data_IF_340908326103
#
_entry.id   IF_340908326103
#
_cell.length_a   1.000
_cell.length_b   1.000
_cell.length_c   1.000
_cell.angle_alpha   90.00
_cell.angle_beta   90.00
_cell.angle_gamma   90.00
#
_symmetry.space_group_name_H-M   'P 1'
#
loop_
_entity.id
_entity.type
_entity.pdbx_description
1 polymer ?
#
# COMPACT_ATOMS: atom_id res chain seq x y z
N UNK A 1 17.49 8.42 -31.21
CA UNK A 1 17.68 7.88 -29.59
C UNK A 1 16.08 8.25 -28.98
N UNK A 2 16.03 7.06 -28.62
CA UNK A 2 14.87 7.07 -28.21
C UNK A 2 14.41 5.87 -26.62
N UNK A 3 13.97 6.38 -25.95
CA UNK A 3 13.58 5.55 -24.61
C UNK A 3 12.60 4.83 -24.78
N UNK A 4 12.21 3.73 -24.22
CA UNK A 4 11.11 2.41 -23.27
C UNK A 4 11.00 2.87 -22.32
N UNK A 5 9.79 3.61 -21.30
CA UNK A 5 10.02 2.72 -19.81
C UNK A 5 8.49 2.10 -19.71
N UNK A 6 8.43 0.97 -18.71
CA UNK A 6 7.21 -0.29 -18.83
C UNK A 6 6.90 0.41 -17.35
N UNK A 7 6.01 1.09 -17.08
CA UNK A 7 5.35 0.84 -15.77
C UNK A 7 3.83 0.20 -15.41
N UNK A 8 4.17 -0.15 -14.27
CA UNK A 8 3.06 -0.94 -13.78
C UNK A 8 1.50 0.11 -13.99
N UNK A 9 0.29 -0.34 -14.58
CA UNK A 9 -0.65 0.34 -14.78
C UNK A 9 -1.16 0.57 -13.30
N UNK A 10 -1.60 2.07 -12.83
CA UNK A 10 -2.41 1.67 -11.75
C UNK A 10 -3.93 1.46 -11.56
N UNK A 11 -4.82 0.51 -11.29
CA UNK A 11 -5.95 0.53 -11.21
C UNK A 11 -6.81 1.63 -11.25
N UNK A 12 -7.44 2.30 -11.75
CA UNK A 12 -8.31 3.69 -12.37
C UNK A 12 -9.05 4.01 -10.67
N UNK A 13 -9.64 3.28 -10.55
CA UNK A 13 -10.46 3.69 -9.33
C UNK A 13 -9.40 3.78 -8.01
N UNK A 14 -8.41 3.54 -7.98
CA UNK A 14 -6.74 3.05 -6.79
C UNK A 14 -7.72 5.02 -6.23
N UNK A 15 -7.46 6.14 -6.53
CA UNK A 15 -8.09 7.44 -6.17
C UNK A 15 -8.98 7.59 -5.51
N UNK A 16 -10.73 7.01 -6.09
CA UNK A 16 -12.14 7.05 -5.48
C UNK A 16 -11.88 6.16 -4.43
N UNK A 17 -10.98 4.93 -4.34
CA UNK A 17 -10.56 3.89 -3.09
C UNK A 17 -10.40 4.76 -2.02
N UNK A 18 -9.10 5.13 -2.29
CA UNK A 18 -8.01 6.00 -1.02
C UNK A 18 -9.42 7.22 -0.35
N UNK A 19 -9.58 7.99 -1.39
CA UNK A 19 -10.12 9.29 -0.52
C UNK A 19 -11.59 8.74 -0.15
N UNK A 20 -12.28 7.61 -0.49
CA UNK A 20 -13.51 6.57 0.21
C UNK A 20 -13.17 6.14 1.86
N UNK A 21 -11.43 5.70 1.55
CA UNK A 21 -11.26 5.06 3.12
C UNK A 21 -10.86 6.05 3.82
N UNK A 22 -10.29 7.50 3.55
CA UNK A 22 -9.75 8.31 4.70
C UNK A 22 -10.81 9.23 4.66
N UNK A 23 -11.80 9.41 4.10
CA UNK A 23 -13.17 9.85 4.06
C UNK A 23 -14.03 9.49 5.21
N UNK A 24 -14.65 8.11 5.26
CA UNK A 24 -15.17 7.34 5.83
C UNK A 24 -16.88 7.76 5.97
N UNK A 25 -17.45 6.70 6.73
CA UNK A 25 -18.49 7.10 7.11
C UNK A 25 -18.85 7.86 8.55
N UNK A 26 -18.42 9.24 8.67
CA UNK A 26 -18.36 9.86 9.82
C UNK A 26 -16.92 9.73 10.66
N UNK A 27 -17.07 9.21 11.64
CA UNK A 27 -15.98 9.27 12.85
C UNK A 27 -15.05 8.26 12.62
N UNK A 28 -15.23 7.33 11.43
CA UNK A 28 -14.62 6.36 11.41
C UNK A 28 -13.37 5.91 10.60
N UNK A 29 -13.05 6.73 9.87
CA UNK A 29 -12.37 7.48 8.58
C UNK A 29 -10.84 6.76 8.94
N UNK A 30 -9.88 6.34 7.62
CA UNK A 30 -8.79 5.68 7.99
C UNK A 30 -7.69 7.31 8.14
N UNK A 31 -7.21 7.26 9.35
CA UNK A 31 -6.18 8.83 9.38
C UNK A 31 -5.13 8.81 8.67
N UNK A 32 -4.50 7.17 8.70
CA UNK A 32 -2.87 7.36 7.48
C UNK A 32 -3.09 6.42 6.65
N UNK A 33 -2.40 6.61 5.54
CA UNK A 33 -2.78 5.16 4.35
C UNK A 33 -0.92 5.60 4.22
N UNK A 34 -0.31 4.16 4.01
CA UNK A 34 1.35 4.30 3.82
C UNK A 34 1.22 3.04 2.53
N UNK A 35 2.17 3.10 1.55
CA UNK A 35 2.23 2.65 0.67
C UNK A 35 3.79 1.96 0.57
N UNK A 36 4.18 0.92 0.99
CA UNK A 36 5.40 0.01 1.20
C UNK A 36 5.50 -0.95 0.21
N UNK A 37 6.95 -0.96 -0.79
CA UNK A 37 7.07 -1.86 -1.57
C UNK A 37 8.41 -2.47 -1.99
N UNK A 38 8.81 -3.41 -2.51
CA UNK A 38 9.94 -3.81 -2.58
C UNK A 38 10.64 -2.93 -4.04
N UNK A 39 10.02 -2.02 -4.31
CA UNK A 39 10.59 -1.36 -5.33
C UNK A 39 11.24 0.09 -5.27
N UNK A 40 12.40 0.31 -5.63
CA UNK A 40 13.22 1.28 -6.22
C UNK A 40 12.06 2.39 -4.98
N UNK A 41 13.02 3.25 -3.98
CA UNK A 41 12.10 4.30 -3.37
C UNK A 41 11.61 5.14 -4.02
N UNK A 42 12.58 5.66 -5.60
CA UNK A 42 12.05 6.74 -6.61
C UNK A 42 11.11 6.23 -7.45
N UNK A 43 10.97 4.98 -7.78
CA UNK A 43 9.43 4.47 -8.40
C UNK A 43 8.14 4.92 -6.92
N UNK A 44 8.35 4.66 -5.98
CA UNK A 44 7.84 4.66 -4.91
C UNK A 44 7.42 6.16 -4.52
N UNK A 45 8.02 6.78 -4.67
CA UNK A 45 7.67 7.88 -4.43
C UNK A 45 6.83 8.76 -5.73
N UNK A 46 6.90 8.19 -6.65
CA UNK A 46 6.67 9.07 -8.00
C UNK A 46 4.70 7.96 -7.80
N UNK A 47 5.17 6.77 -7.71
CA UNK A 47 3.68 5.60 -7.50
C UNK A 47 2.30 6.45 -6.69
N UNK A 48 3.22 6.65 -5.54
CA UNK A 48 2.36 7.43 -4.25
C UNK A 48 2.01 9.02 -4.86
N UNK A 49 2.92 9.57 -5.28
CA UNK A 49 2.36 11.58 -5.24
C UNK A 49 1.17 11.17 -6.26
N UNK A 50 1.07 10.21 -7.44
CA UNK A 50 -0.10 10.05 -8.06
C UNK A 50 -1.08 9.36 -7.81
N UNK A 51 -1.12 9.04 -6.77
CA UNK A 51 -2.23 8.51 -5.97
C UNK A 51 -2.54 9.52 -4.29
N UNK A 52 -1.60 10.14 -4.39
CA UNK A 52 -2.75 11.20 -3.12
C UNK A 52 -1.50 11.13 -2.27
N UNK A 53 -0.76 9.88 -1.98
CA UNK A 53 -0.07 9.49 -0.45
C UNK A 53 0.53 9.96 -0.51
N UNK A 54 1.45 10.90 0.13
CA UNK A 54 2.74 11.92 1.24
C UNK A 54 3.94 10.87 0.82
N UNK A 55 4.96 11.59 0.70
CA UNK A 55 6.33 10.81 0.46
C UNK A 55 7.07 10.38 1.92
N UNK A 56 6.70 11.00 2.80
CA UNK A 56 7.06 10.40 4.02
C UNK A 56 6.30 9.23 5.19
N UNK A 57 4.90 8.94 3.72
CA UNK A 57 4.39 7.59 3.76
C UNK A 57 4.71 6.82 2.83
N UNK A 58 5.51 6.68 2.18
CA UNK A 58 5.78 5.78 0.47
C UNK A 58 7.14 5.61 1.01
N UNK A 59 7.36 4.25 1.03
CA UNK A 59 8.64 3.38 1.60
C UNK A 59 8.90 2.55 0.51
N UNK A 60 9.98 2.09 -0.19
CA UNK A 60 10.65 1.69 -1.13
C UNK A 60 11.66 0.61 -0.41
N UNK A 61 12.32 -0.30 -1.46
CA UNK A 61 13.02 -1.01 -1.15
C UNK A 61 12.74 -2.63 0.15
N UNK A 62 11.97 -2.31 0.06
CA UNK A 62 11.24 -3.13 1.34
C UNK A 62 11.70 -4.68 1.19
N UNK A 63 12.16 -5.31 2.21
CA UNK A 63 12.27 -6.91 2.19
C UNK A 63 10.54 -7.66 3.11
N UNK A 64 10.10 -8.79 2.50
CA UNK A 64 8.89 -9.12 3.45
C UNK A 64 9.19 -8.92 4.91
N UNK A 65 9.98 -9.10 5.23
CA UNK A 65 10.40 -8.94 7.09
C UNK A 65 9.97 -7.52 6.88
N UNK A 66 10.67 -6.35 6.51
CA UNK A 66 10.73 -5.04 6.39
C UNK A 66 9.46 -4.86 6.86
N UNK A 67 8.16 -5.46 5.90
CA UNK A 67 7.24 -4.93 5.52
C UNK A 67 6.43 -5.18 6.97
N UNK A 68 6.42 -6.15 7.21
CA UNK A 68 6.18 -6.86 8.79
C UNK A 68 6.61 -6.27 9.72
N UNK A 69 7.76 -5.55 9.75
CA UNK A 69 8.50 -5.02 11.16
C UNK A 69 7.80 -3.53 11.02
N UNK A 70 7.56 -3.24 10.25
CA UNK A 70 6.92 -1.57 9.53
C UNK A 70 5.29 -1.88 10.56
N UNK A 71 4.56 -2.92 10.13
CA UNK A 71 3.05 -3.23 10.52
C UNK A 71 3.24 -3.35 11.91
N UNK A 72 3.99 -4.22 12.65
CA UNK A 72 4.57 -4.29 14.25
C UNK A 72 4.91 -2.98 14.98
N UNK A 73 5.53 -2.28 14.50
CA UNK A 73 5.80 -0.99 15.07
C UNK A 73 4.22 -0.23 14.69
N UNK A 74 3.81 0.15 13.98
CA UNK A 74 2.44 0.79 13.69
C UNK A 74 1.14 0.18 15.17
N UNK A 75 1.23 -1.01 15.30
CA UNK A 75 0.65 -2.47 16.34
C UNK A 75 1.22 -1.44 17.67
N UNK A 76 2.72 -1.57 17.63
CA UNK A 76 2.93 -1.38 18.91
C UNK A 76 2.80 0.35 19.52
N UNK A 77 2.36 0.97 18.88
CA UNK A 77 2.68 2.21 18.86
C UNK A 77 0.79 2.31 18.86
N UNK A 78 0.11 1.77 19.09
CA UNK A 78 -1.56 1.29 19.61
C UNK A 78 -2.39 1.56 17.99
N UNK A 79 -1.91 1.32 17.17
CA UNK A 79 -2.70 1.70 15.80
C UNK A 79 -3.28 0.61 15.46
N UNK A 80 -4.39 0.73 15.37
CA UNK A 80 -5.16 -0.90 14.49
C UNK A 80 -4.48 -0.61 12.65
N UNK A 81 -3.73 -1.66 12.52
CA UNK A 81 -3.69 -1.51 10.86
C UNK A 81 -4.75 -2.92 9.86
N UNK A 82 -4.67 -2.21 8.53
CA UNK A 82 -5.25 -2.74 7.77
C UNK A 82 -4.74 -3.05 6.53
N UNK A 83 -3.68 -4.07 6.18
CA UNK A 83 -3.10 -4.75 5.57
C UNK A 83 -3.62 -4.67 4.17
N UNK A 84 -3.58 -4.35 2.88
CA UNK A 84 -4.02 -4.84 1.47
C UNK A 84 -2.37 -4.92 0.69
N UNK A 85 -2.21 -6.39 0.28
CA UNK A 85 -1.31 -7.04 -0.51
C UNK A 85 -1.64 -7.87 -1.67
N UNK A 86 -1.04 -8.20 -2.21
CA UNK A 86 -0.80 -9.75 -3.52
C UNK A 86 -0.86 -11.04 -2.68
N UNK A 87 -0.92 -11.30 -1.04
CA UNK A 87 -1.22 -12.60 -0.91
C UNK A 87 0.17 -13.55 -0.96
N UNK A 88 1.27 -13.47 -2.28
CA UNK A 88 2.44 -14.00 -2.44
C UNK A 88 3.41 -13.52 -1.80
N UNK A 89 3.34 -12.23 -1.73
CA UNK A 89 4.70 -11.25 -1.28
C UNK A 89 4.77 -10.82 0.29
N UNK A 90 3.38 -10.39 0.35
CA UNK A 90 2.99 -9.99 1.57
C UNK A 90 2.64 -10.85 2.43
N UNK A 91 2.54 -12.35 2.69
CA UNK A 91 1.95 -13.11 3.13
C UNK A 91 2.73 -12.67 4.59
N UNK A 92 3.99 -12.29 5.19
CA UNK A 92 4.36 -12.12 6.73
C UNK A 92 3.73 -10.49 6.69
N UNK A 93 3.40 -9.68 6.25
CA UNK A 93 2.86 -8.33 6.73
C UNK A 93 1.28 -8.69 6.75
N UNK A 94 0.63 -9.33 5.70
CA UNK A 94 -0.24 -9.65 6.17
C UNK A 94 -1.25 -10.35 7.19
N UNK A 95 -0.16 -11.37 8.04
CA UNK A 95 -0.40 -11.99 9.52
C UNK A 95 0.06 -11.13 10.51
N UNK A 96 0.74 -10.02 10.00
CA UNK A 96 0.93 -9.16 11.40
C UNK A 96 -0.22 -8.24 11.73
N UNK A 97 -1.13 -7.88 10.57
CA UNK A 97 -1.86 -6.52 10.65
C UNK A 97 -3.29 -7.50 11.48
N UNK A 98 -3.83 -6.49 11.99
CA UNK A 98 -5.12 -6.44 12.69
C UNK A 98 -5.79 -7.23 11.42
N UNK A 99 -6.05 -6.90 10.64
CA UNK A 99 -6.89 -7.29 9.60
C UNK A 99 -6.14 -7.56 8.16
N UNK A 100 -5.95 -8.56 7.13
CA UNK A 100 -4.86 -8.71 5.76
C UNK A 100 -6.11 -8.56 5.07
N UNK A 101 -6.14 -8.21 4.06
CA UNK A 101 -6.60 -8.60 2.72
C UNK A 101 -5.87 -8.76 1.38
N UNK A 102 -5.30 -9.98 0.85
CA UNK A 102 -5.50 -10.45 0.12
C UNK A 102 -5.80 -10.26 -1.17
N UNK A 103 -5.61 -9.54 -2.42
CA UNK A 103 -5.86 -9.69 -3.48
C UNK A 103 -5.63 -10.85 -4.18
N UNK A 104 -6.72 -11.66 -4.68
CA UNK A 104 -5.81 -12.79 -5.57
C UNK A 104 -5.05 -12.31 -7.10
N UNK A 105 -3.63 -12.55 -7.11
CA UNK A 105 -3.21 -12.53 -7.95
C UNK A 105 -3.82 -12.93 -9.50
N UNK A 106 -4.58 -12.56 -9.94
CA UNK A 106 -5.44 -12.83 -10.95
C UNK A 106 -6.26 -12.03 -11.67
N UNK A 107 -6.58 -11.09 -12.07
CA UNK A 107 -7.55 -9.98 -12.91
C UNK A 107 -9.21 -10.00 -12.54
N UNK A 108 -9.23 -9.29 -12.21
CA UNK A 108 -10.98 -8.70 -12.48
C UNK A 108 -11.09 -7.80 -13.13
N UNK A 109 -10.62 -7.81 -14.61
CA UNK A 109 -10.85 -6.96 -15.43
C UNK A 109 -12.67 -7.76 -15.74
N UNK A 110 -13.75 -7.17 -14.88
CA UNK A 110 -14.82 -7.69 -15.31
C UNK A 110 -14.97 -6.42 -16.29
#
# INVERSE_FOLDING_TARGET
VGCMALLDALRPDVKAVLSRLTQGSGKAGIKEVYMLSGDRQSVVTTVAASVGIQADRAVGGMSPFDKSEFISKLKADGRKVVMIGDGINDTLALSEANCGIALASGGVDA
#
